data_IF_542563102837
#
_entry.id   IF_542563102837
#
_cell.length_a   1.000
_cell.length_b   1.000
_cell.length_c   1.000
_cell.angle_alpha   90.00
_cell.angle_beta   90.00
_cell.angle_gamma   90.00
#
_symmetry.space_group_name_H-M   'P 1'
#
loop_
_entity.id
_entity.type
_entity.pdbx_description
1 polymer ?
#
# COMPACT_ATOMS: atom_id res chain seq x y z
N UNK A 1 8.30 38.36 -6.55
CA UNK A 1 7.32 37.26 -7.63
C UNK A 1 7.90 36.54 -7.56
N UNK A 2 6.52 35.26 -7.40
CA UNK A 2 6.85 34.14 -6.94
C UNK A 2 7.53 33.24 -8.02
N UNK A 3 8.45 32.44 -7.96
CA UNK A 3 8.93 31.17 -8.62
C UNK A 3 8.03 29.80 -7.95
N UNK A 4 7.42 29.81 -8.44
CA UNK A 4 6.72 28.33 -7.48
C UNK A 4 7.61 27.39 -8.63
N UNK A 5 8.12 26.51 -7.61
CA UNK A 5 8.91 25.85 -8.33
C UNK A 5 7.93 24.77 -8.80
N UNK A 6 7.77 24.80 -10.40
CA UNK A 6 6.91 23.56 -11.30
C UNK A 6 8.08 21.90 -11.17
N UNK A 7 7.92 21.26 -10.06
CA UNK A 7 8.55 20.01 -10.01
C UNK A 7 7.85 19.22 -10.30
N UNK A 8 8.43 18.24 -11.63
CA UNK A 8 8.23 17.91 -12.09
C UNK A 8 7.36 17.06 -12.19
N UNK A 9 5.91 16.82 -12.26
CA UNK A 9 4.93 15.83 -12.26
C UNK A 9 5.56 14.64 -13.59
N UNK A 10 6.93 13.55 -13.38
CA UNK A 10 6.96 13.22 -14.08
C UNK A 10 6.16 11.70 -13.98
N UNK A 11 5.24 11.29 -14.83
CA UNK A 11 4.51 10.30 -15.40
C UNK A 11 3.97 9.49 -13.81
N UNK A 12 3.03 9.88 -12.68
CA UNK A 12 2.42 9.27 -11.94
C UNK A 12 1.18 8.47 -12.35
N UNK A 13 1.35 7.47 -12.51
CA UNK A 13 0.25 6.03 -13.43
C UNK A 13 -0.85 6.30 -12.04
N UNK A 14 -2.02 6.97 -12.61
CA UNK A 14 -3.38 7.15 -11.82
C UNK A 14 -3.82 5.28 -12.13
N UNK A 15 -4.74 4.85 -10.59
CA UNK A 15 -4.78 3.16 -10.95
C UNK A 15 -6.21 3.46 -10.25
N UNK A 16 -7.07 3.52 -11.19
CA UNK A 16 -8.74 3.29 -11.19
C UNK A 16 -9.00 2.29 -11.02
N UNK A 17 -8.93 1.53 -10.02
CA UNK A 17 -9.64 0.13 -9.80
C UNK A 17 -9.68 -0.74 -10.63
N UNK A 18 -10.24 -1.80 -9.88
CA UNK A 18 -10.67 -3.20 -10.75
C UNK A 18 -9.54 -3.78 -11.38
N UNK A 19 -9.62 -4.47 -12.88
CA UNK A 19 -8.75 -4.78 -13.70
C UNK A 19 -8.24 -3.84 -14.37
N UNK A 20 -7.83 -2.88 -14.44
CA UNK A 20 -6.71 -1.34 -14.94
C UNK A 20 -5.50 -2.28 -14.98
N UNK A 21 -5.15 -2.08 -16.42
CA UNK A 21 -3.73 -2.76 -16.61
C UNK A 21 -2.59 -1.80 -15.91
N UNK A 22 -1.85 -1.98 -15.54
CA UNK A 22 -0.68 -1.10 -14.71
C UNK A 22 0.38 -1.46 -15.85
N UNK A 23 0.76 -0.59 -16.17
CA UNK A 23 2.17 -0.29 -16.84
C UNK A 23 3.32 -1.45 -16.41
N UNK A 24 3.93 -2.25 -17.24
CA UNK A 24 5.18 -3.16 -16.97
C UNK A 24 6.50 -2.47 -16.06
N UNK A 25 6.90 -1.08 -16.51
CA UNK A 25 7.64 0.08 -16.24
C UNK A 25 6.95 1.49 -14.80
N UNK A 26 6.28 0.91 -14.90
CA UNK A 26 5.32 1.98 -13.45
C UNK A 26 6.47 2.02 -12.87
N UNK A 27 7.06 3.08 -12.24
CA UNK A 27 7.84 4.04 -10.96
C UNK A 27 6.38 4.15 -10.12
N UNK A 28 5.96 4.80 -10.04
CA UNK A 28 4.99 5.63 -9.03
C UNK A 28 3.07 5.49 -9.36
N UNK A 29 2.27 4.93 -8.84
CA UNK A 29 1.18 5.02 -8.45
C UNK A 29 0.59 6.09 -7.60
N UNK A 30 -0.66 6.86 -8.58
CA UNK A 30 -1.63 7.43 -7.23
C UNK A 30 -2.91 6.72 -7.71
N UNK A 31 -3.37 5.81 -6.62
CA UNK A 31 -4.87 5.34 -6.43
C UNK A 31 -6.07 6.35 -6.75
N UNK A 32 -6.59 6.66 -7.26
CA UNK A 32 -8.23 6.98 -7.42
C UNK A 32 -9.00 6.96 -6.38
N UNK A 33 -9.45 8.66 -5.65
CA UNK A 33 -9.96 8.24 -4.58
C UNK A 33 -11.66 7.20 -4.90
N UNK A 34 -12.08 7.17 -5.90
CA UNK A 34 -13.00 6.47 -5.93
C UNK A 34 -12.95 4.73 -5.91
N UNK A 35 -11.61 4.56 -5.76
CA UNK A 35 -11.20 2.71 -5.21
C UNK A 35 -11.18 2.79 -3.44
N UNK A 36 -11.84 1.62 -3.70
CA UNK A 36 -11.93 1.38 -2.10
C UNK A 36 -11.34 -0.26 -1.83
N UNK A 37 -10.54 -0.84 -2.89
CA UNK A 37 -9.97 -2.56 -2.77
C UNK A 37 -9.22 -2.11 -3.71
N UNK A 38 -7.48 -2.78 -3.20
CA UNK A 38 -7.23 -2.96 -4.13
C UNK A 38 -7.11 -4.59 -4.89
N UNK A 39 -7.57 -4.88 -5.92
CA UNK A 39 -7.81 -6.22 -6.22
C UNK A 39 -6.87 -7.14 -6.31
N UNK A 40 -6.33 -8.46 -6.33
CA UNK A 40 -5.70 -9.54 -6.20
C UNK A 40 -4.85 -9.71 -8.13
N UNK A 41 -3.61 -9.55 -7.35
CA UNK A 41 -2.59 -8.88 -8.66
C UNK A 41 -2.25 -7.91 -9.18
N UNK A 42 -3.12 -7.00 -9.18
CA UNK A 42 -3.30 -5.32 -9.47
C UNK A 42 -1.78 -4.85 -9.67
N UNK A 43 -0.93 -5.10 -9.21
CA UNK A 43 0.93 -4.30 -9.18
C UNK A 43 1.47 -5.95 -8.87
N UNK A 44 1.30 -7.05 -9.53
CA UNK A 44 1.93 -7.96 -9.48
C UNK A 44 3.02 -7.65 -10.09
N UNK A 45 4.18 -8.19 -9.66
CA UNK A 45 5.92 -8.47 -9.84
C UNK A 45 5.71 -6.42 -10.80
N UNK A 46 5.26 -5.49 -10.25
CA UNK A 46 5.73 -4.45 -10.10
C UNK A 46 7.27 -4.08 -9.93
N UNK A 47 8.07 -4.73 -10.14
CA UNK A 47 9.48 -4.72 -9.66
C UNK A 47 10.15 -3.29 -9.77
N UNK A 48 9.43 -2.45 -10.74
CA UNK A 48 10.39 -1.19 -10.39
C UNK A 48 9.64 0.42 -9.77
N UNK A 49 8.16 -0.24 -9.56
CA UNK A 49 7.30 0.51 -8.67
C UNK A 49 7.96 0.83 -7.07
N UNK A 50 8.52 1.84 -7.10
CA UNK A 50 9.12 2.83 -6.22
C UNK A 50 7.79 3.24 -5.12
N UNK A 51 6.73 3.96 -5.47
CA UNK A 51 5.93 4.61 -4.54
C UNK A 51 4.38 4.18 -4.87
N UNK A 52 3.87 4.55 -3.39
CA UNK A 52 2.25 4.16 -3.73
C UNK A 52 1.40 5.14 -3.06
N UNK A 53 0.79 6.46 -3.51
CA UNK A 53 0.01 7.26 -2.85
C UNK A 53 -1.28 6.66 -2.90
N UNK A 54 -1.41 5.89 -1.46
CA UNK A 54 -3.18 5.44 -1.26
C UNK A 54 -3.85 6.96 -0.69
N UNK A 55 -5.17 6.63 -0.98
CA UNK A 55 -5.96 7.20 0.09
C UNK A 55 -6.17 6.69 1.31
N UNK A 56 -7.51 7.53 1.96
CA UNK A 56 -7.87 6.83 3.28
C UNK A 56 -8.94 5.83 3.33
N UNK A 57 -9.55 5.56 1.83
CA UNK A 57 -11.10 5.29 1.14
C UNK A 57 -10.51 3.67 1.42
N UNK A 58 -9.11 3.10 0.95
CA UNK A 58 -9.07 1.52 0.71
C UNK A 58 -9.42 0.95 1.95
N UNK A 59 -10.01 -0.27 1.82
CA UNK A 59 -10.37 -0.75 3.15
C UNK A 59 -9.51 -2.41 2.96
N UNK A 60 -9.60 -3.17 1.68
CA UNK A 60 -9.02 -4.03 1.58
C UNK A 60 -7.74 -3.99 0.41
N UNK A 61 -6.99 -4.64 0.97
CA UNK A 61 -5.43 -5.08 -0.15
C UNK A 61 -5.50 -6.64 -0.14
N UNK A 62 -5.89 -6.52 -1.30
CA UNK A 62 -6.66 -8.93 -1.98
C UNK A 62 -5.13 -9.64 -2.43
N UNK A 63 -5.31 -10.78 -2.18
CA UNK A 63 -4.25 -11.66 -2.35
C UNK A 63 -3.27 -11.41 -3.36
N UNK A 64 -1.60 -11.43 -2.61
CA UNK A 64 -0.43 -10.95 -3.86
C UNK A 64 -0.80 -9.67 -4.66
N UNK A 65 -1.37 -8.85 -4.24
CA UNK A 65 -1.33 -7.55 -4.77
C UNK A 65 -0.50 -6.70 -5.39
N UNK A 66 0.74 -6.61 -4.63
CA UNK A 66 1.75 -5.74 -4.56
C UNK A 66 3.45 -7.29 -4.88
N UNK A 67 2.95 -8.47 -4.65
CA UNK A 67 3.71 -9.29 -4.77
C UNK A 67 4.70 -9.34 -5.79
N UNK A 68 5.79 -9.56 -5.20
CA UNK A 68 7.51 -9.07 -5.90
C UNK A 68 7.38 -7.45 -6.50
N UNK A 69 6.96 -6.79 -5.67
CA UNK A 69 7.33 -5.28 -5.81
C UNK A 69 8.36 -4.23 -5.39
N UNK A 70 10.05 -5.22 -6.08
CA UNK A 70 10.70 -5.45 -5.25
C UNK A 70 11.59 -3.92 -4.93
N UNK A 71 11.48 -2.91 -5.50
CA UNK A 71 11.95 -1.69 -5.45
C UNK A 71 10.71 -0.44 -4.23
N UNK A 72 9.72 -1.23 -3.94
CA UNK A 72 8.86 -0.66 -3.21
C UNK A 72 9.51 -0.43 -1.58
N UNK A 73 9.51 1.48 -1.58
CA UNK A 73 10.75 1.73 -0.58
C UNK A 73 9.67 1.45 1.05
N UNK A 74 8.03 2.61 1.03
CA UNK A 74 7.69 2.42 2.09
C UNK A 74 5.92 2.60 1.46
N UNK A 75 5.25 2.22 2.67
CA UNK A 75 4.19 1.97 2.38
C UNK A 75 3.15 2.59 3.84
N UNK A 76 1.89 3.71 3.75
CA UNK A 76 1.59 4.54 4.41
C UNK A 76 0.12 4.10 4.03
N UNK A 77 -0.64 3.00 4.59
CA UNK A 77 -2.00 2.71 4.85
C UNK A 77 -3.11 3.63 5.73
N UNK A 78 -3.60 4.29 5.79
CA UNK A 78 -4.75 5.39 6.20
C UNK A 78 -5.67 4.37 6.73
N UNK A 79 -6.42 3.85 5.98
CA UNK A 79 -7.71 3.15 6.36
C UNK A 79 -8.31 1.36 6.29
N UNK A 80 -7.18 0.62 5.77
CA UNK A 80 -6.96 -0.40 5.68
C UNK A 80 -7.58 -1.23 6.53
N UNK A 81 -8.47 -2.12 6.74
CA UNK A 81 -8.68 -3.28 7.46
C UNK A 81 -8.47 -4.40 7.65
N UNK A 82 -8.12 -4.99 6.32
CA UNK A 82 -7.60 -6.38 5.84
C UNK A 82 -6.47 -6.12 5.11
N UNK A 83 -5.20 -6.79 5.27
CA UNK A 83 -4.24 -7.57 4.14
C UNK A 83 -4.15 -8.67 4.13
N UNK A 84 -4.18 -9.26 2.98
CA UNK A 84 -5.07 -10.83 2.41
C UNK A 84 -3.47 -11.73 2.01
N UNK A 85 -3.25 -13.02 1.95
CA UNK A 85 -2.12 -13.90 2.16
C UNK A 85 -1.66 -12.80 1.02
N UNK A 86 0.02 -12.72 1.62
CA UNK A 86 1.70 -12.40 0.99
C UNK A 86 0.80 -11.32 -0.25
N UNK A 87 0.14 -10.01 0.82
CA UNK A 87 -0.25 -8.98 -0.57
C UNK A 87 0.95 -8.30 -0.92
N UNK A 88 2.12 -8.48 -0.04
CA UNK A 88 3.40 -7.41 -0.23
C UNK A 88 4.56 -8.26 0.17
N UNK A 89 4.00 -9.74 -0.45
CA UNK A 89 5.18 -10.61 -0.27
C UNK A 89 6.41 -10.41 -1.34
N UNK A 90 7.97 -10.87 -0.63
CA UNK A 90 8.75 -10.41 -1.51
C UNK A 90 9.05 -8.70 -2.27
N UNK A 91 8.51 -7.75 -1.53
CA UNK A 91 8.86 -6.53 -1.44
C UNK A 91 10.51 -6.18 -0.76
N UNK A 92 11.35 -6.70 -1.24
CA UNK A 92 12.53 -7.08 -0.34
C UNK A 92 13.28 -5.07 -0.03
N UNK A 93 12.92 -4.61 -0.64
CA UNK A 93 13.21 -2.95 -0.53
C UNK A 93 12.17 -2.15 0.40
N UNK A 94 11.22 -2.89 1.13
CA UNK A 94 10.49 -1.98 1.93
C UNK A 94 10.88 -2.24 3.15
N UNK A 95 11.26 -0.57 3.60
CA UNK A 95 11.53 -0.43 4.71
C UNK A 95 11.01 0.05 6.22
N UNK A 96 9.49 0.25 5.54
CA UNK A 96 8.83 1.34 6.55
C UNK A 96 7.38 0.66 6.28
N UNK A 97 7.13 0.14 7.16
CA UNK A 97 4.70 0.14 6.36
C UNK A 97 4.37 0.43 7.80
N UNK A 98 3.58 1.44 7.62
CA UNK A 98 2.87 2.68 8.76
C UNK A 98 1.44 2.56 8.27
N UNK A 99 1.13 1.21 9.66
CA UNK A 99 -1.18 1.84 9.60
C UNK A 99 -1.51 2.90 10.32
N UNK A 100 -2.15 3.20 9.73
CA UNK A 100 -2.88 4.98 10.69
C UNK A 100 -4.35 4.32 11.52
N UNK A 101 -5.19 3.77 10.92
CA UNK A 101 -6.54 3.44 11.60
C UNK A 101 -7.01 2.15 11.04
N UNK A 102 -7.87 1.64 11.88
CA UNK A 102 -9.13 0.97 11.44
C UNK A 102 -8.37 -1.07 10.89
N UNK A 103 -6.95 -1.26 11.06
CA UNK A 103 -6.62 -2.18 10.57
C UNK A 103 -6.94 -3.48 11.41
N UNK A 104 -7.63 -4.44 11.14
CA UNK A 104 -8.50 -5.56 11.99
C UNK A 104 -7.26 -6.79 11.83
N UNK A 105 -6.98 -7.04 10.37
CA UNK A 105 -6.46 -8.23 9.81
C UNK A 105 -5.32 -8.30 8.60
N UNK A 106 -3.94 -8.78 8.95
CA UNK A 106 -3.12 -9.22 8.47
C UNK A 106 -2.93 -10.64 8.01
N UNK A 107 -3.04 -11.22 7.17
CA UNK A 107 -3.11 -12.90 6.99
C UNK A 107 -1.61 -13.16 6.50
N UNK A 108 -1.46 -14.73 6.79
CA UNK A 108 -0.08 -15.54 7.05
C UNK A 108 1.06 -14.70 5.09
N UNK A 109 1.72 -14.65 5.87
CA UNK A 109 2.89 -14.23 5.08
C UNK A 109 2.63 -13.05 4.20
N UNK A 110 1.67 -11.79 4.77
CA UNK A 110 1.68 -10.83 3.68
C UNK A 110 2.87 -9.65 3.24
N UNK A 111 3.55 -10.08 4.47
CA UNK A 111 5.09 -9.39 4.52
C UNK A 111 6.01 -10.44 4.39
N UNK A 112 6.13 -11.38 3.96
CA UNK A 112 6.83 -12.94 3.73
C UNK A 112 7.75 -12.30 2.88
N UNK A 113 9.44 -12.34 3.20
CA UNK A 113 10.57 -12.10 2.02
C UNK A 113 10.78 -10.77 1.97
N UNK A 114 9.87 -10.13 2.91
CA UNK A 114 10.46 -8.06 2.77
C UNK A 114 11.73 -8.42 3.59
N UNK A 115 12.92 -8.73 2.90
CA UNK A 115 14.14 -8.75 3.59
C UNK A 115 14.62 -7.04 4.42
N UNK A 116 14.06 -6.11 3.84
CA UNK A 116 14.77 -4.74 4.19
C UNK A 116 13.19 -4.19 5.11
N UNK A 117 12.84 -4.87 5.77
CA UNK A 117 12.02 -4.47 6.28
C UNK A 117 12.28 -4.22 8.22
N UNK A 118 12.54 -3.14 8.48
CA UNK A 118 12.75 -2.25 9.56
C UNK A 118 11.69 -2.19 10.42
N UNK A 119 10.76 -1.23 10.34
CA UNK A 119 9.64 -0.88 11.20
C UNK A 119 8.13 -1.24 10.28
N UNK A 120 7.31 -2.18 11.15
CA UNK A 120 5.93 -2.19 10.82
C UNK A 120 4.99 -0.80 11.85
N UNK A 121 4.81 0.14 11.77
CA UNK A 121 4.28 0.89 12.77
C UNK A 121 2.53 0.49 12.97
N UNK A 122 2.29 -0.22 13.73
CA UNK A 122 0.38 -0.45 14.07
C UNK A 122 -0.13 0.71 13.82
N UNK A 123 -1.55 0.84 14.46
CA UNK A 123 -2.78 1.51 14.71
C UNK A 123 -2.44 1.53 16.16
N UNK A 124 -2.97 2.55 16.74
CA UNK A 124 -3.35 3.06 18.65
C UNK A 124 -4.39 2.12 18.62
N UNK A 125 -4.07 0.63 19.24
CA UNK A 125 -5.25 -0.15 19.64
C UNK A 125 -6.35 0.82 20.47
N UNK A 126 -7.75 1.18 20.41
CA UNK A 126 -8.18 2.06 21.18
C UNK A 126 -8.67 0.85 22.23
N UNK A 127 -8.38 1.08 23.36
CA UNK A 127 -8.64 -0.30 24.28
C UNK A 127 -10.19 1.07 24.72
N UNK A 128 -11.38 0.32 24.49
CA UNK A 128 -12.52 0.90 24.41
C UNK A 128 -12.90 -0.08 25.89
N UNK A 129 -12.65 0.54 26.94
CA UNK A 129 -12.96 0.60 27.96
C UNK A 129 -14.81 0.79 28.33
N UNK A 130 -15.18 -0.30 28.13
CA UNK A 130 -16.32 -0.37 28.02
C UNK A 130 -17.01 -1.64 29.11
N UNK A 131 -16.29 -2.04 29.92
CA UNK A 131 -17.02 -2.47 30.65
C UNK A 131 -17.70 -1.52 31.50
N UNK A 132 -19.05 -1.24 31.71
CA UNK A 132 -19.84 -1.15 32.05
C UNK A 132 -20.44 -2.21 32.52
N UNK A 133 -20.29 -2.02 34.23
CA UNK A 133 -21.32 -3.27 35.00
C UNK A 133 -22.43 -3.90 34.66
#
# INVERSE_FOLDING_TARGET
>A
MMAEAHEADDDIFVYMGGDQVVPNDVVRVRIDRSVNMIPTRAFYHRSLLIDVEFHDGIEIIEEVAFFYCCSLISVKLFGVREIKWRAFSNCSDLINVKFVDKLETIEQGAFQDCTSLETIKMPSIRIIDSLHL
#
